data_IF_050149912608
#
_entry.id   IF_050149912608
#
_cell.length_a   1.000
_cell.length_b   1.000
_cell.length_c   1.000
_cell.angle_alpha   90.00
_cell.angle_beta   90.00
_cell.angle_gamma   90.00
#
_symmetry.space_group_name_H-M   'P 1'
#
loop_
_entity.id
_entity.type
_entity.pdbx_description
1 polymer ?
#
# COMPACT_ATOMS: atom_id res chain seq x y z
N UNK A 1 0.22 -14.85 9.21
CA UNK A 1 1.47 -13.64 8.57
C UNK A 1 0.91 -13.46 7.61
N UNK A 2 0.46 -14.20 6.40
CA UNK A 2 0.07 -13.06 5.22
C UNK A 2 -0.93 -11.74 5.12
N UNK A 3 -1.78 -12.26 6.36
CA UNK A 3 -2.40 -10.87 6.41
C UNK A 3 -2.44 -9.86 7.44
N UNK A 4 -0.95 -10.05 8.21
CA UNK A 4 -0.48 -9.06 9.00
C UNK A 4 0.39 -8.31 8.28
N UNK A 5 0.74 -9.18 6.84
CA UNK A 5 2.21 -7.93 6.03
C UNK A 5 0.69 -7.28 5.12
N UNK A 6 -0.34 -7.74 4.70
CA UNK A 6 -1.69 -7.19 3.88
C UNK A 6 -1.34 -5.95 4.46
N UNK A 7 -2.45 -6.00 6.20
CA UNK A 7 -2.75 -5.08 6.86
C UNK A 7 -1.48 -3.64 7.13
N UNK A 8 -0.53 -4.44 7.30
CA UNK A 8 0.51 -3.46 7.43
C UNK A 8 0.72 -2.50 5.64
N UNK A 9 1.02 -3.24 4.98
CA UNK A 9 0.95 -2.32 3.48
C UNK A 9 -0.31 -1.59 3.38
N UNK A 10 -1.97 -1.97 3.81
CA UNK A 10 -2.77 -0.93 3.54
C UNK A 10 -2.85 0.30 4.41
N UNK A 11 -1.99 -0.25 5.96
CA UNK A 11 -1.85 0.69 6.81
C UNK A 11 -0.51 1.95 6.30
N UNK A 12 0.60 1.45 5.48
CA UNK A 12 1.39 2.18 4.61
C UNK A 12 0.88 2.89 3.79
N UNK A 13 0.28 2.56 2.89
CA UNK A 13 -0.31 3.49 1.91
C UNK A 13 -1.65 4.07 2.24
N UNK A 14 -1.95 4.13 3.09
CA UNK A 14 -3.20 5.09 3.89
C UNK A 14 -2.18 6.17 4.62
N UNK A 15 -1.08 6.17 5.39
CA UNK A 15 -0.42 7.15 5.64
C UNK A 15 0.66 7.95 4.41
N UNK A 16 0.89 7.23 3.03
CA UNK A 16 1.55 7.86 2.64
C UNK A 16 0.46 8.95 1.46
N UNK A 17 -0.75 8.71 1.72
CA UNK A 17 -1.51 9.31 1.17
C UNK A 17 -2.09 10.32 1.69
N UNK A 18 -2.58 10.26 3.03
CA UNK A 18 -2.87 11.40 3.94
C UNK A 18 -1.78 12.83 4.35
N UNK A 19 -0.37 11.91 3.62
CA UNK A 19 0.58 13.14 4.08
C UNK A 19 -0.02 14.60 3.39
N UNK A 20 0.19 15.43 4.77
CA UNK A 20 -0.32 16.77 4.07
C UNK A 20 0.59 17.25 3.03
N UNK A 21 -0.61 18.05 2.59
CA UNK A 21 -0.04 19.10 1.03
C UNK A 21 1.06 19.87 1.71
N UNK A 22 1.53 20.12 3.19
CA UNK A 22 2.61 21.22 3.19
C UNK A 22 4.22 21.57 2.64
N UNK A 23 4.21 20.10 1.75
CA UNK A 23 5.13 19.67 0.98
C UNK A 23 5.39 20.89 -0.88
N UNK A 24 4.26 21.04 -0.76
CA UNK A 24 3.76 21.87 -2.49
C UNK A 24 3.31 23.39 -2.34
N UNK A 25 3.21 23.89 -1.05
CA UNK A 25 3.15 25.79 -0.89
C UNK A 25 4.87 26.21 -0.75
N UNK A 26 4.94 27.20 -1.27
CA UNK A 26 6.05 27.99 -1.60
C UNK A 26 7.03 28.00 -2.18
N UNK A 27 6.97 28.01 -3.39
CA UNK A 27 7.99 28.76 -4.43
C UNK A 27 7.38 29.39 -5.37
N UNK A 28 6.69 30.26 -4.98
CA UNK A 28 5.92 31.53 -5.32
C UNK A 28 7.38 32.48 -4.87
N UNK A 29 7.19 32.80 -6.59
CA UNK A 29 8.62 33.79 -6.89
C UNK A 29 8.02 35.74 -5.95
N UNK A 30 8.52 36.22 -5.25
CA UNK A 30 8.75 37.18 -4.57
C UNK A 30 8.87 38.11 -5.82
N UNK A 31 8.04 38.81 -6.68
CA UNK A 31 8.21 39.83 -7.46
C UNK A 31 6.98 41.06 -7.30
N UNK A 32 7.84 41.67 -6.00
CA UNK A 32 7.61 42.83 -6.13
C UNK A 32 5.94 43.91 -6.39
N UNK A 33 5.25 43.93 -5.35
CA UNK A 33 4.43 45.42 -5.39
C UNK A 33 3.79 45.74 -3.97
N UNK A 34 4.23 47.21 -3.93
CA UNK A 34 3.03 47.53 -2.80
C UNK A 34 1.81 47.50 -2.21
N UNK A 35 2.59 47.43 -0.69
CA UNK A 35 2.31 49.15 0.15
C UNK A 35 0.69 49.67 0.13
N UNK A 36 -0.30 48.45 1.09
CA UNK A 36 -0.83 49.37 1.33
C UNK A 36 -1.25 48.64 2.96
N UNK A 37 -1.46 49.26 3.79
CA UNK A 37 -1.62 48.67 5.44
C UNK A 37 -3.34 49.17 5.41
N UNK A 38 -3.99 47.61 5.82
CA UNK A 38 -5.00 47.63 6.01
C UNK A 38 -5.05 47.66 7.85
N UNK A 39 -5.17 48.31 8.50
CA UNK A 39 -5.36 47.91 10.03
C UNK A 39 -6.89 47.53 10.02
N UNK A 40 -7.39 46.26 10.42
CA UNK A 40 -8.57 45.60 10.91
C UNK A 40 -8.16 45.25 12.06
N UNK A 41 -8.39 46.03 13.32
CA UNK A 41 -8.61 46.12 14.61
C UNK A 41 -10.16 44.87 14.48
N UNK A 42 -10.16 43.78 14.99
CA UNK A 42 -11.63 43.23 15.65
C UNK A 42 -11.25 42.39 16.37
N UNK A 43 -11.25 42.36 17.84
CA UNK A 43 -11.24 41.33 19.03
C UNK A 43 -12.43 40.71 19.32
N UNK A 44 -12.74 39.44 19.57
CA UNK A 44 -13.29 38.50 20.46
C UNK A 44 -12.44 37.51 19.97
N UNK A 45 -11.98 36.59 21.02
CA UNK A 45 -12.85 35.45 22.24
C UNK A 45 -13.20 34.33 21.42
N UNK A 46 -12.85 33.39 21.39
CA UNK A 46 -13.51 31.80 21.85
C UNK A 46 -12.47 30.59 22.14
N UNK A 47 -12.64 30.59 23.16
CA UNK A 47 -12.37 29.41 24.16
C UNK A 47 -11.09 28.52 24.27
N UNK A 48 -10.27 28.32 24.94
CA UNK A 48 -9.70 27.79 25.67
C UNK A 48 -10.79 26.17 25.98
N UNK A 49 -10.06 25.16 25.31
CA UNK A 49 -10.93 23.74 25.96
C UNK A 49 -9.75 23.13 26.29
N UNK A 50 -9.13 23.40 27.24
CA UNK A 50 -7.64 22.33 28.07
C UNK A 50 -8.71 21.12 28.48
N UNK A 51 -8.37 19.76 27.92
CA UNK A 51 -8.40 18.79 28.68
C UNK A 51 -7.24 17.74 28.33
N UNK A 52 -6.40 17.50 29.42
CA UNK A 52 -5.88 16.70 30.04
C UNK A 52 -4.86 15.66 29.09
N UNK A 53 -3.32 16.09 29.09
CA UNK A 53 -2.50 14.70 29.09
C UNK A 53 -2.62 13.84 30.58
N UNK A 54 -2.60 12.87 30.53
CA UNK A 54 -2.41 11.96 31.56
C UNK A 54 -2.76 10.40 30.49
N UNK A 55 -1.38 9.42 29.74
CA UNK A 55 -0.68 8.49 31.01
C UNK A 55 0.28 8.43 30.31
N UNK A 56 1.42 7.94 31.41
CA UNK A 56 2.54 7.29 31.14
C UNK A 56 2.40 6.02 31.44
N UNK A 57 2.80 4.98 30.93
CA UNK A 57 3.11 3.84 31.07
C UNK A 57 4.61 3.53 30.35
N UNK A 58 5.79 3.79 31.17
CA UNK A 58 7.21 3.67 30.72
C UNK A 58 7.03 1.79 30.93
N UNK A 59 8.21 1.65 30.15
CA UNK A 59 8.57 0.14 30.97
C UNK A 59 9.62 -0.49 29.30
N UNK A 60 10.65 -0.13 30.68
CA UNK A 60 11.90 -0.99 30.50
C UNK A 60 12.86 -0.89 29.23
N UNK A 61 14.09 -0.34 29.18
CA UNK A 61 15.53 -0.30 28.77
C UNK A 61 15.62 -2.26 28.90
N UNK A 62 16.55 -2.49 28.30
CA UNK A 62 16.88 -3.78 28.16
C UNK A 62 18.59 -3.27 27.31
N UNK A 63 19.49 -2.84 28.54
CA UNK A 63 20.98 -3.37 28.27
C UNK A 63 21.59 -4.65 28.15
N UNK A 64 22.90 -4.34 27.13
CA UNK A 64 23.88 -5.70 26.78
C UNK A 64 23.73 -6.22 25.54
N UNK A 65 24.54 -6.56 24.86
CA UNK A 65 26.00 -6.97 25.18
C UNK A 65 26.99 -6.50 24.26
N UNK A 66 28.20 -6.02 24.75
CA UNK A 66 29.22 -5.97 23.95
C UNK A 66 29.96 -7.68 23.72
N UNK A 67 30.51 -7.93 22.72
CA UNK A 67 31.21 -9.00 21.87
C UNK A 67 32.45 -7.73 21.46
N UNK A 68 33.70 -7.60 22.28
CA UNK A 68 34.83 -7.74 21.43
C UNK A 68 35.38 -9.09 20.96
N UNK A 69 36.19 -9.56 19.58
CA UNK A 69 36.80 -10.65 19.93
C UNK A 69 37.64 -9.58 18.29
N UNK A 70 38.83 -9.26 18.59
CA UNK A 70 39.98 -9.29 17.36
C UNK A 70 40.14 -10.18 17.44
N UNK A 71 40.45 -10.39 15.89
CA UNK A 71 41.33 -11.25 14.98
C UNK A 71 41.71 -11.30 13.73
N UNK A 72 42.87 -10.20 13.41
CA UNK A 72 44.17 -10.90 12.83
C UNK A 72 44.05 -10.98 11.01
N UNK A 73 44.17 -10.51 10.43
CA UNK A 73 44.84 -10.63 9.22
C UNK A 73 44.59 -11.76 8.44
N UNK A 74 44.49 -11.88 7.31
CA UNK A 74 44.50 -12.56 5.90
C UNK A 74 44.06 -11.72 4.72
N UNK A 75 45.51 -11.72 4.37
CA UNK A 75 45.81 -11.04 2.97
C UNK A 75 45.14 -12.35 1.84
N UNK A 76 43.96 -12.07 0.86
CA UNK A 76 43.58 -12.86 0.17
C UNK A 76 43.21 -12.67 -1.20
N UNK A 77 43.66 -12.56 -2.15
CA UNK A 77 43.47 -12.79 -3.46
C UNK A 77 42.36 -12.90 -4.10
N UNK A 78 40.89 -12.64 -4.54
CA UNK A 78 40.27 -13.57 -5.03
C UNK A 78 38.84 -13.72 -4.87
N UNK A 79 38.14 -12.45 -4.40
CA UNK A 79 36.63 -12.19 -3.91
C UNK A 79 35.72 -12.39 -5.17
N UNK A 80 35.22 -13.85 -5.93
CA UNK A 80 34.07 -13.82 -6.69
C UNK A 80 32.67 -13.04 -5.42
N UNK A 81 32.54 -12.40 -6.14
CA UNK A 81 31.71 -11.40 -5.44
C UNK A 81 30.40 -11.94 -5.59
N UNK A 82 30.08 -12.65 -4.46
CA UNK A 82 28.35 -13.03 -3.89
C UNK A 82 27.60 -12.48 -4.57
N UNK A 83 27.21 -12.78 -5.70
CA UNK A 83 25.98 -11.75 -6.25
C UNK A 83 24.27 -11.93 -5.24
N UNK A 84 24.73 -10.53 -4.93
CA UNK A 84 23.41 -10.24 -3.88
C UNK A 84 22.52 -10.41 -4.60
N UNK A 85 21.17 -11.09 -4.25
CA UNK A 85 19.96 -11.16 -4.22
C UNK A 85 19.17 -10.10 -4.08
N UNK A 86 19.20 -9.17 -5.43
CA UNK A 86 18.22 -7.95 -5.36
C UNK A 86 17.23 -7.74 -6.63
N UNK A 87 16.32 -6.99 -6.28
CA UNK A 87 16.10 -6.41 -7.32
C UNK A 87 16.81 -6.04 -8.60
N UNK A 88 16.45 -5.97 -9.81
CA UNK A 88 17.49 -5.40 -10.59
C UNK A 88 16.08 -4.70 -11.67
N UNK A 89 16.27 -3.17 -11.29
CA UNK A 89 15.23 -2.30 -12.17
C UNK A 89 16.02 -1.97 -13.29
N UNK A 90 16.13 -2.37 -14.66
CA UNK A 90 17.00 -1.56 -15.87
C UNK A 90 15.70 -0.46 -16.33
N UNK A 91 15.96 0.56 -16.43
CA UNK A 91 14.85 1.45 -17.48
C UNK A 91 15.74 1.92 -18.52
N UNK A 92 15.62 1.95 -19.89
CA UNK A 92 15.82 2.13 -20.74
C UNK A 92 15.19 3.81 -21.55
N UNK A 93 15.71 4.76 -21.22
CA UNK A 93 15.04 6.39 -21.75
C UNK A 93 16.43 6.89 -22.79
N UNK A 94 15.93 7.67 -23.46
CA UNK A 94 16.87 8.01 -24.34
C UNK A 94 17.26 9.59 -24.16
N UNK A 95 15.78 10.18 -23.79
CA UNK A 95 15.53 11.26 -23.21
C UNK A 95 16.57 11.56 -22.04
N UNK A 96 16.89 12.55 -21.79
CA UNK A 96 17.99 12.77 -20.65
C UNK A 96 16.56 13.62 -19.69
N UNK A 97 15.56 14.36 -20.09
CA UNK A 97 14.19 14.39 -19.07
C UNK A 97 13.85 13.21 -18.49
N UNK A 98 13.07 12.54 -19.42
CA UNK A 98 12.76 10.99 -19.32
C UNK A 98 13.65 10.35 -18.06
N UNK A 99 15.07 10.17 -18.27
CA UNK A 99 16.04 9.67 -17.35
C UNK A 99 15.97 10.02 -15.79
N UNK A 100 15.68 11.58 -15.53
CA UNK A 100 15.10 11.52 -14.57
C UNK A 100 13.80 11.35 -13.14
N UNK A 101 13.24 10.69 -14.76
CA UNK A 101 11.52 10.24 -14.07
C UNK A 101 11.72 8.96 -13.87
N UNK A 102 12.42 8.37 -14.87
CA UNK A 102 12.90 6.66 -14.58
C UNK A 102 14.17 6.03 -13.71
N UNK A 103 15.10 7.44 -13.29
CA UNK A 103 15.83 7.03 -11.96
C UNK A 103 14.40 7.11 -10.83
N UNK A 104 13.30 7.97 -11.05
CA UNK A 104 12.90 8.05 -9.43
C UNK A 104 12.01 7.10 -9.11
N UNK A 105 10.94 6.55 -10.02
CA UNK A 105 10.22 5.00 -10.48
C UNK A 105 11.06 3.98 -10.39
N UNK A 106 12.48 3.42 -10.53
CA UNK A 106 13.54 3.05 -10.38
C UNK A 106 13.66 2.91 -8.81
N UNK A 107 13.49 3.95 -8.22
CA UNK A 107 13.50 4.00 -6.61
C UNK A 107 12.73 3.77 -6.00
N UNK A 108 11.62 4.25 -6.31
CA UNK A 108 10.07 3.62 -6.10
C UNK A 108 10.26 2.40 -5.57
N UNK A 109 10.40 1.63 -6.97
CA UNK A 109 9.58 -0.09 -7.28
C UNK A 109 10.78 -0.53 -6.31
N UNK A 110 11.94 -0.51 -6.26
CA UNK A 110 12.88 -1.02 -5.12
C UNK A 110 12.88 -0.52 -3.88
N UNK A 111 12.25 0.41 -4.08
CA UNK A 111 11.75 0.42 -2.34
C UNK A 111 10.53 -0.73 -1.73
N UNK A 112 9.26 -0.23 -2.77
CA UNK A 112 8.37 -1.14 -2.52
C UNK A 112 8.59 -2.54 -2.53
N UNK A 113 9.65 -3.25 -3.70
CA UNK A 113 9.65 -4.75 -3.99
C UNK A 113 10.65 -5.27 -3.06
N UNK A 114 11.70 -4.49 -2.39
CA UNK A 114 12.82 -5.10 -1.78
C UNK A 114 12.06 -6.13 -0.51
N UNK A 115 11.16 -6.07 0.40
CA UNK A 115 10.99 -6.13 1.35
C UNK A 115 10.40 -7.57 1.09
N UNK A 116 9.93 -7.64 0.13
CA UNK A 116 9.38 -9.08 -0.45
C UNK A 116 10.85 -9.92 -0.93
N UNK A 117 11.28 -9.01 -1.78
CA UNK A 117 12.26 -9.73 -2.41
C UNK A 117 13.12 -10.49 -1.41
N UNK A 118 13.44 -10.02 -0.19
CA UNK A 118 14.80 -10.64 0.23
C UNK A 118 13.60 -11.67 1.54
N UNK A 119 12.71 -10.93 1.81
CA UNK A 119 11.57 -12.43 2.64
C UNK A 119 11.43 -13.39 2.03
N UNK A 120 11.23 -13.33 0.84
CA UNK A 120 10.97 -14.48 0.00
C UNK A 120 12.00 -15.00 -0.83
N UNK A 121 13.34 -14.43 -0.64
CA UNK A 121 14.65 -15.18 -1.29
C UNK A 121 14.56 -15.09 -2.64
N UNK A 122 13.80 -14.38 -3.63
CA UNK A 122 12.87 -14.08 -4.79
C UNK A 122 14.56 -13.51 -5.59
N UNK A 123 14.28 -13.63 -6.96
CA UNK A 123 15.11 -13.02 -7.91
C UNK A 123 14.93 -12.16 -9.15
N UNK A 124 14.02 -10.81 -8.98
CA UNK A 124 12.92 -10.29 -9.88
C UNK A 124 13.68 -9.34 -10.94
N UNK A 125 13.64 -9.69 -12.41
CA UNK A 125 14.16 -8.80 -13.46
C UNK A 125 12.98 -8.00 -13.53
N UNK A 126 12.93 -6.37 -12.98
CA UNK A 126 11.98 -5.62 -14.23
C UNK A 126 12.31 -4.96 -15.62
N UNK A 127 11.46 -5.38 -16.43
CA UNK A 127 12.43 -4.37 -17.75
C UNK A 127 10.91 -3.63 -18.00
N UNK A 128 11.66 -1.97 -17.88
CA UNK A 128 10.86 -0.92 -18.18
C UNK A 128 10.73 -0.25 -19.44
N UNK A 129 9.92 -0.64 -20.26
CA UNK A 129 10.00 -0.02 -21.48
C UNK A 129 8.55 1.00 -21.37
N UNK A 130 9.75 2.41 -20.85
CA UNK A 130 8.62 3.84 -21.23
C UNK A 130 8.56 4.34 -22.86
N UNK A 131 7.68 3.63 -23.47
CA UNK A 131 7.57 4.02 -25.00
C UNK A 131 6.79 5.18 -24.71
N UNK A 132 6.93 6.52 -24.39
CA UNK A 132 6.36 7.40 -24.56
C UNK A 132 5.80 8.05 -25.52
N UNK A 133 4.55 7.44 -26.93
CA UNK A 133 4.66 7.66 -27.84
C UNK A 133 3.88 9.18 -28.15
N UNK A 134 5.13 10.18 -28.71
CA UNK A 134 4.88 11.11 -28.82
C UNK A 134 5.04 11.50 -30.24
N UNK A 135 3.10 10.46 -30.42
CA UNK A 135 2.73 11.03 -32.15
C UNK A 135 2.35 12.18 -32.24
N UNK A 136 3.68 13.30 -32.48
CA UNK A 136 3.84 14.41 -32.82
C UNK A 136 3.22 13.69 -34.53
N UNK A 137 2.14 14.21 -35.21
CA UNK A 137 1.26 14.00 -36.18
C UNK A 137 2.17 14.35 -37.35
N UNK A 138 2.51 13.43 -38.40
CA UNK A 138 3.95 13.58 -39.39
C UNK A 138 2.45 13.91 -40.45
N UNK A 139 2.97 15.17 -40.91
CA UNK A 139 1.91 15.77 -41.62
C UNK A 139 2.48 15.11 -43.22
N UNK A 140 1.04 13.96 -43.96
CA UNK A 140 1.41 13.33 -44.65
C UNK A 140 1.14 14.61 -45.93
N UNK A 141 1.72 14.47 -46.81
CA UNK A 141 1.69 14.35 -48.29
C UNK A 141 0.62 15.71 -48.79
N UNK A 142 -0.08 16.93 -48.88
CA UNK A 142 -0.74 17.51 -49.95
C UNK A 142 -0.33 17.40 -51.17
N UNK A 143 -1.46 16.72 -51.57
CA UNK A 143 -0.78 16.31 -53.42
C UNK A 143 -0.59 17.71 -54.24
N UNK A 144 0.91 17.61 -55.30
CA UNK A 144 0.09 17.72 -56.93
C UNK A 144 -0.87 17.87 -57.50
N UNK A 145 -1.46 19.08 -58.20
CA UNK A 145 -2.07 18.82 -59.39
C UNK A 145 -2.61 20.74 -59.81
N UNK A 146 -2.58 20.55 -61.61
CA UNK A 146 -3.23 21.33 -62.02
C UNK A 146 -2.60 22.70 -62.57
N UNK A 147 -1.53 22.52 -63.58
CA UNK A 147 -1.55 23.82 -64.09
C UNK A 147 -2.54 24.03 -65.47
N UNK A 148 -3.69 24.73 -65.39
CA UNK A 148 -4.38 24.93 -66.68
C UNK A 148 -4.03 26.36 -66.87
N UNK A 149 -3.59 26.90 -67.77
CA UNK A 149 -3.58 28.56 -68.13
C UNK A 149 -4.80 29.23 -68.11
N UNK A 150 -4.43 29.78 -67.10
CA UNK A 150 -5.89 31.03 -67.01
C UNK A 150 -5.05 32.72 -67.22
N UNK A 151 -5.45 32.79 -67.85
CA UNK A 151 -5.26 34.56 -68.50
C UNK A 151 -5.77 35.27 -67.60
N UNK A 152 -5.33 36.31 -67.05
CA UNK A 152 -5.97 37.78 -66.97
C UNK A 152 -6.55 38.05 -65.47
N UNK A 153 -6.38 36.75 -64.45
CA UNK A 153 -7.06 37.12 -63.21
C UNK A 153 -6.02 38.36 -62.31
N UNK A 154 -6.28 39.23 -61.46
CA UNK A 154 -5.36 40.75 -60.59
C UNK A 154 -4.66 39.51 -60.12
N UNK A 155 -4.40 39.85 -59.61
CA UNK A 155 -3.01 39.40 -58.51
C UNK A 155 -3.39 39.95 -57.21
N UNK A 156 -3.71 38.68 -56.14
CA UNK A 156 -4.22 39.29 -55.22
C UNK A 156 -3.51 40.22 -54.29
N UNK A 157 -4.01 41.36 -53.84
CA UNK A 157 -3.01 42.07 -52.87
C UNK A 157 -2.61 41.85 -51.50
N UNK A 158 -2.04 42.56 -51.30
CA UNK A 158 -0.80 41.90 -49.85
C UNK A 158 -1.75 41.71 -48.60
N UNK A 159 -2.62 42.39 -48.72
CA UNK A 159 -3.60 42.04 -47.76
C UNK A 159 -4.65 41.12 -47.49
N UNK A 160 -5.15 40.79 -48.90
CA UNK A 160 -5.88 39.42 -49.05
C UNK A 160 -4.89 38.49 -48.30
N UNK A 161 -3.52 38.18 -48.80
CA UNK A 161 -2.64 37.19 -48.22
C UNK A 161 -2.93 37.00 -46.92
N UNK A 162 -2.48 38.08 -46.30
CA UNK A 162 -2.79 37.85 -44.84
C UNK A 162 -3.86 37.90 -44.43
N UNK A 163 -5.24 37.98 -44.64
CA UNK A 163 -6.47 38.06 -44.65
C UNK A 163 -6.67 36.12 -44.35
N UNK A 164 -6.48 35.77 -45.75
CA UNK A 164 -6.03 33.79 -46.62
C UNK A 164 -4.96 33.16 -44.69
N UNK A 165 -4.20 33.96 -44.50
CA UNK A 165 -3.28 33.35 -43.67
C UNK A 165 -3.66 33.35 -41.76
N UNK A 166 -4.56 34.15 -41.50
CA UNK A 166 -5.40 34.61 -40.17
C UNK A 166 -5.94 33.99 -40.73
N UNK A 167 -6.92 33.37 -41.55
CA UNK A 167 -8.45 32.48 -41.77
C UNK A 167 -7.46 31.12 -41.61
N UNK A 168 -6.48 30.55 -41.90
CA UNK A 168 -6.22 29.61 -41.56
C UNK A 168 -5.44 28.87 -40.17
N UNK A 169 -5.06 30.19 -39.67
CA UNK A 169 -4.71 29.85 -38.25
C UNK A 169 -5.52 29.86 -37.57
N UNK A 170 -6.85 30.21 -38.05
CA UNK A 170 -8.06 30.04 -37.19
C UNK A 170 -8.47 28.90 -37.37
N UNK A 171 -8.68 28.46 -38.53
CA UNK A 171 -9.24 26.80 -38.96
C UNK A 171 -8.23 26.02 -37.90
N UNK A 172 -7.11 25.89 -38.33
CA UNK A 172 -6.09 25.09 -37.25
C UNK A 172 -6.72 25.38 -35.49
N UNK A 173 -6.40 26.64 -34.94
CA UNK A 173 -6.56 26.56 -33.77
C UNK A 173 -8.11 25.78 -33.30
N UNK A 174 -8.95 26.03 -34.61
CA UNK A 174 -10.51 25.53 -34.38
C UNK A 174 -10.27 24.00 -33.93
N UNK A 175 -9.43 23.64 -34.82
CA UNK A 175 -9.26 21.97 -34.78
C UNK A 175 -8.48 21.44 -33.81
N UNK A 176 -7.51 21.99 -33.07
CA UNK A 176 -7.08 21.64 -31.84
C UNK A 176 -7.95 22.14 -30.57
N UNK A 177 -8.89 22.72 -30.62
CA UNK A 177 -10.09 23.39 -29.59
C UNK A 177 -10.79 22.17 -29.41
N UNK A 178 -11.34 21.86 -30.77
CA UNK A 178 -12.13 20.38 -30.83
C UNK A 178 -11.60 19.12 -30.59
N UNK A 179 -10.60 19.05 -31.15
CA UNK A 179 -9.49 17.75 -30.48
C UNK A 179 -9.41 17.65 -28.37
N UNK A 180 -8.92 19.03 -28.33
CA UNK A 180 -9.20 19.30 -26.81
C UNK A 180 -10.54 18.57 -26.31
N UNK A 181 -11.27 19.47 -26.73
CA UNK A 181 -13.01 19.35 -26.12
C UNK A 181 -13.34 17.68 -26.33
N UNK A 182 -12.96 16.89 -27.68
CA UNK A 182 -13.18 15.25 -27.37
C UNK A 182 -11.96 14.66 -26.45
N UNK A 183 -11.07 15.36 -25.87
CA UNK A 183 -10.32 14.71 -24.98
C UNK A 183 -9.99 14.83 -23.58
N UNK A 184 -11.23 15.98 -23.50
CA UNK A 184 -11.79 16.56 -22.34
C UNK A 184 -12.80 16.08 -22.11
N UNK A 185 -13.65 14.98 -22.89
CA UNK A 185 -15.05 14.51 -22.52
C UNK A 185 -14.70 13.04 -22.75
N UNK A 186 -13.07 12.12 -23.14
CA UNK A 186 -13.16 10.99 -23.06
C UNK A 186 -12.81 11.19 -21.99
N UNK A 187 -11.79 11.69 -20.96
CA UNK A 187 -11.58 11.53 -19.66
C UNK A 187 -12.32 12.15 -18.24
N UNK A 188 -13.46 12.78 -18.89
CA UNK A 188 -14.91 12.88 -18.22
C UNK A 188 -15.40 11.25 -17.81
N UNK A 189 -15.09 10.83 -19.48
CA UNK A 189 -16.28 9.42 -18.93
C UNK A 189 -15.16 8.69 -18.39
N UNK A 190 -13.86 8.47 -18.18
CA UNK A 190 -12.78 7.40 -17.85
C UNK A 190 -13.14 7.98 -16.25
N UNK A 191 -13.45 8.84 -15.76
CA UNK A 191 -13.73 9.56 -14.46
C UNK A 191 -14.91 8.82 -13.97
N UNK A 192 -15.93 9.14 -14.30
CA UNK A 192 -17.32 8.32 -14.18
C UNK A 192 -17.16 6.93 -14.06
N UNK A 193 -16.47 6.26 -15.00
CA UNK A 193 -16.32 4.67 -14.66
C UNK A 193 -15.43 4.08 -13.88
N UNK A 194 -14.37 5.44 -13.17
CA UNK A 194 -13.55 4.86 -11.92
C UNK A 194 -14.40 5.03 -10.73
N UNK A 195 -15.36 6.38 -10.72
CA UNK A 195 -15.99 6.72 -9.51
C UNK A 195 -17.52 5.40 -9.62
N UNK A 196 -17.96 4.73 -10.38
CA UNK A 196 -19.02 3.77 -10.72
C UNK A 196 -18.31 2.27 -10.20
N UNK A 197 -16.69 2.07 -11.01
CA UNK A 197 -16.44 1.02 -9.99
C UNK A 197 -15.80 0.80 -8.46
N UNK A 198 -15.15 2.37 -8.09
CA UNK A 198 -15.20 2.39 -7.01
C UNK A 198 -16.25 2.57 -6.10
N UNK A 199 -17.35 2.69 -6.36
CA UNK A 199 -18.39 2.55 -4.71
C UNK A 199 -18.64 1.01 -5.32
N UNK A 200 -18.73 0.52 -6.77
CA UNK A 200 -18.84 -1.02 -6.52
C UNK A 200 -17.93 -1.85 -5.47
N UNK A 201 -16.95 -1.13 -5.74
CA UNK A 201 -15.74 -1.93 -4.37
C UNK A 201 -16.13 -1.87 -3.07
N UNK A 202 -16.33 -0.46 -3.01
CA UNK A 202 -16.84 -0.16 -1.52
C UNK A 202 -17.97 -0.63 -0.91
N UNK A 203 -19.06 -0.95 -1.67
CA UNK A 203 -20.44 -1.67 -1.90
C UNK A 203 -20.12 -3.70 -1.39
N UNK A 204 -18.79 -3.62 -1.90
CA UNK A 204 -18.62 -5.36 -1.77
C UNK A 204 -17.76 -5.68 -0.76
N UNK A 205 -16.88 -4.64 -0.29
CA UNK A 205 -16.04 -4.59 0.86
C UNK A 205 -16.93 -4.37 1.82
N UNK A 206 -18.15 -3.50 2.18
CA UNK A 206 -19.01 -3.17 3.26
C UNK A 206 -20.02 -4.94 3.38
N UNK A 207 -20.25 -5.21 2.28
CA UNK A 207 -21.19 -6.66 2.64
C UNK A 207 -20.28 -7.58 3.09
N UNK A 208 -18.66 -8.06 2.52
CA UNK A 208 -17.63 -8.86 2.89
C UNK A 208 -18.01 -8.48 4.73
N UNK A 209 -17.58 -7.40 4.72
CA UNK A 209 -17.61 -6.71 6.60
C UNK A 209 -18.90 -7.64 7.56
N UNK A 210 -20.09 -7.23 6.94
CA UNK A 210 -21.24 -7.76 7.46
C UNK A 210 -21.03 -8.99 7.54
N UNK A 211 -21.10 -9.59 6.62
CA UNK A 211 -21.26 -11.21 6.29
C UNK A 211 -19.60 -12.07 7.34
N UNK A 212 -18.64 -11.67 7.45
CA UNK A 212 -17.62 -11.43 8.26
C UNK A 212 -18.39 -11.87 10.30
N UNK A 213 -18.65 -10.06 10.02
CA UNK A 213 -19.70 -10.02 11.80
C UNK A 213 -20.50 -10.75 12.20
N UNK A 214 -21.14 -11.80 11.09
CA UNK A 214 -22.13 -12.78 11.28
C UNK A 214 -21.89 -13.71 11.28
N UNK A 215 -20.92 -14.41 11.04
CA UNK A 215 -20.30 -15.61 11.22
C UNK A 215 -19.47 -15.62 12.55
N UNK A 216 -18.42 -14.26 12.58
CA UNK A 216 -18.40 -14.01 14.18
C UNK A 216 -19.55 -14.33 15.37
N UNK A 217 -20.60 -13.64 15.23
CA UNK A 217 -21.46 -13.89 16.54
C UNK A 217 -22.32 -14.97 16.52
N UNK A 218 -22.02 -15.39 15.38
CA UNK A 218 -22.32 -17.16 15.24
C UNK A 218 -21.82 -18.40 15.84
N UNK A 219 -19.90 -17.92 16.00
CA UNK A 219 -19.31 -18.73 16.03
C UNK A 219 -19.51 -18.46 17.80
N UNK A 220 -19.27 -16.87 18.27
CA UNK A 220 -19.31 -16.86 19.47
C UNK A 220 -20.92 -17.47 20.24
N UNK A 221 -21.64 -17.39 19.57
CA UNK A 221 -22.99 -18.27 20.17
C UNK A 221 -22.59 -19.81 20.46
N UNK A 222 -22.01 -20.55 19.15
CA UNK A 222 -21.98 -21.75 19.10
C UNK A 222 -20.78 -21.92 20.99
N UNK A 223 -19.57 -21.59 20.65
CA UNK A 223 -18.71 -21.28 21.97
C UNK A 223 -19.45 -20.99 23.29
N UNK A 224 -20.43 -20.23 23.44
CA UNK A 224 -21.43 -20.18 24.70
C UNK A 224 -22.13 -21.53 24.79
N UNK A 225 -22.56 -21.92 23.60
CA UNK A 225 -23.53 -23.51 23.89
C UNK A 225 -22.22 -24.67 24.31
N UNK A 226 -21.12 -24.84 23.88
CA UNK A 226 -20.37 -25.78 24.14
C UNK A 226 -19.96 -25.41 25.38
N UNK A 227 -19.47 -24.24 25.52
CA UNK A 227 -19.25 -23.72 27.72
C UNK A 227 -20.75 -24.72 28.47
N UNK A 228 -21.52 -23.90 28.03
CA UNK A 228 -22.95 -24.72 28.92
C UNK A 228 -22.92 -26.40 28.20
N UNK A 229 -23.01 -26.56 27.49
CA UNK A 229 -22.61 -28.16 27.32
C UNK A 229 -21.46 -28.95 28.59
N UNK A 230 -20.52 -28.00 28.44
CA UNK A 230 -19.25 -28.43 29.23
C UNK A 230 -19.48 -28.73 30.32
N UNK A 231 -19.96 -27.50 31.10
CA UNK A 231 -20.32 -27.08 32.66
C UNK A 231 -21.64 -28.21 33.18
N UNK A 232 -22.45 -28.72 32.25
CA UNK A 232 -23.54 -29.64 32.45
C UNK A 232 -22.70 -31.43 32.33
N UNK A 233 -22.11 -31.72 32.02
CA UNK A 233 -21.29 -33.12 31.65
C UNK A 233 -20.09 -33.07 32.36
N UNK A 234 -19.83 -32.10 32.84
CA UNK A 234 -18.59 -31.82 34.37
C UNK A 234 -19.93 -32.06 35.70
N UNK A 235 -21.03 -31.62 35.73
CA UNK A 235 -22.26 -31.68 37.11
C UNK A 235 -22.19 -33.65 37.07
N UNK A 236 -23.05 -33.89 36.00
CA UNK A 236 -23.22 -35.09 35.60
C UNK A 236 -22.42 -36.20 35.67
N UNK A 237 -21.00 -35.87 35.68
CA UNK A 237 -19.63 -36.88 35.98
C UNK A 237 -19.38 -36.70 37.47
N UNK A 238 -19.81 -35.67 38.28
CA UNK A 238 -19.56 -35.21 39.43
C UNK A 238 -20.89 -35.90 40.39
N UNK A 239 -21.70 -35.97 39.66
CA UNK A 239 -22.72 -36.89 40.86
C UNK A 239 -22.72 -38.40 40.20
N UNK A 240 -22.07 -39.04 39.21
CA UNK A 240 -21.61 -40.29 38.96
C UNK A 240 -20.77 -40.50 39.95
N UNK A 241 -19.44 -40.14 40.19
CA UNK A 241 -18.47 -39.89 41.38
C UNK A 241 -19.30 -40.62 42.57
N UNK A 242 -20.49 -39.69 42.86
CA UNK A 242 -20.75 -40.12 44.24
C UNK A 242 -21.56 -41.54 44.43
N UNK A 243 -22.09 -41.71 43.00
CA UNK A 243 -22.97 -43.19 42.86
C UNK A 243 -22.12 -44.37 43.39
N UNK A 244 -20.81 -44.69 42.57
CA UNK A 244 -19.74 -45.62 42.17
C UNK A 244 -19.03 -46.20 43.63
N UNK A 245 -18.80 -45.11 44.23
CA UNK A 245 -17.73 -44.99 45.16
C UNK A 245 -17.74 -46.42 46.40
N UNK A 246 -18.03 -47.66 46.26
CA UNK A 246 -18.08 -48.71 47.02
C UNK A 246 -17.66 -49.61 46.54
N UNK A 247 -16.45 -49.31 45.82
CA UNK A 247 -15.59 -50.59 45.28
C UNK A 247 -14.51 -50.40 46.26
N UNK A 248 -14.32 -51.46 47.06
CA UNK A 248 -12.77 -51.35 47.67
C UNK A 248 -11.58 -51.44 46.97
N UNK A 249 -10.75 -50.68 46.99
CA UNK A 249 -9.25 -50.33 46.27
C UNK A 249 -7.96 -51.29 47.14
N UNK A 250 -8.12 -52.30 46.68
CA UNK A 250 -6.84 -52.88 46.22
C UNK A 250 -5.62 -52.48 45.73
N UNK A 251 -4.48 -52.60 46.38
CA UNK A 251 -3.44 -51.67 46.06
C UNK A 251 -2.78 -52.15 44.72
N UNK A 252 -3.17 -51.38 43.51
CA UNK A 252 -2.55 -51.85 42.65
C UNK A 252 -1.77 -50.23 41.76
N UNK A 253 -0.41 -49.78 42.54
CA UNK A 253 0.63 -48.77 41.71
C UNK A 253 0.15 -47.60 41.36
N UNK A 254 -0.71 -46.57 41.74
CA UNK A 254 -1.22 -45.56 41.46
C UNK A 254 -0.24 -44.46 40.11
N UNK A 255 -0.11 -44.46 38.82
CA UNK A 255 0.40 -43.93 38.22
C UNK A 255 -0.38 -42.29 37.68
N UNK A 256 0.14 -41.65 37.69
CA UNK A 256 0.36 -40.08 37.41
C UNK A 256 -0.12 -39.83 36.06
N UNK A 257 -1.31 -39.39 35.29
CA UNK A 257 -1.60 -39.22 34.19
C UNK A 257 -1.01 -37.82 33.73
N UNK A 258 -1.21 -37.47 32.47
CA UNK A 258 -1.01 -35.88 32.12
C UNK A 258 -1.93 -35.57 31.76
N UNK A 259 -2.55 -34.40 31.68
CA UNK A 259 -4.11 -33.62 31.94
C UNK A 259 -4.14 -33.11 30.42
N UNK A 260 -2.90 -33.12 30.09
CA UNK A 260 -3.52 -32.28 28.06
C UNK A 260 -3.37 -33.58 26.74
N UNK A 261 -1.87 -34.92 27.16
CA UNK A 261 -2.35 -35.87 26.30
C UNK A 261 -2.70 -37.25 27.17
N UNK A 262 -2.70 -37.64 27.91
CA UNK A 262 -3.19 -38.65 28.59
C UNK A 262 -1.99 -39.46 29.10
N UNK A 263 -0.91 -39.53 28.77
CA UNK A 263 -0.12 -39.97 28.99
C UNK A 263 0.44 -40.32 30.26
N UNK A 264 0.53 -41.62 30.91
CA UNK A 264 0.55 -42.12 32.02
C UNK A 264 1.70 -42.33 32.31
N UNK A 265 2.49 -41.99 33.67
CA UNK A 265 3.67 -41.82 34.45
C UNK A 265 3.88 -42.18 35.80
N UNK A 266 4.80 -43.36 36.27
CA UNK A 266 5.11 -44.00 37.16
C UNK A 266 5.24 -42.71 38.35
N UNK A 267 6.01 -41.64 38.29
CA UNK A 267 6.63 -40.96 39.27
C UNK A 267 5.81 -39.85 38.58
N UNK A 268 5.75 -38.53 39.62
CA UNK A 268 5.14 -36.95 39.71
C UNK A 268 6.29 -36.29 38.74
N UNK A 269 7.39 -36.88 38.86
CA UNK A 269 8.65 -35.39 38.30
C UNK A 269 8.46 -35.91 36.69
N UNK A 270 8.58 -37.07 36.22
CA UNK A 270 8.35 -36.98 34.79
C UNK A 270 7.20 -36.92 34.17
N UNK A 271 6.10 -36.77 35.24
CA UNK A 271 4.86 -36.06 34.35
C UNK A 271 5.21 -34.07 34.37
N UNK A 272 5.59 -33.75 35.46
CA UNK A 272 5.81 -32.37 34.96
C UNK A 272 7.00 -31.58 34.18
N UNK A 273 8.02 -32.51 33.92
CA UNK A 273 9.05 -32.57 32.94
C UNK A 273 8.04 -32.51 31.56
N UNK A 274 7.03 -33.59 31.63
CA UNK A 274 6.26 -33.90 29.98
C UNK A 274 5.04 -32.49 30.35
N UNK A 275 4.55 -31.92 30.78
CA UNK A 275 3.77 -30.92 30.81
C UNK A 275 4.22 -29.79 30.25
N UNK A 276 5.46 -29.41 31.37
CA UNK A 276 6.28 -28.36 30.19
C UNK A 276 6.64 -28.43 28.82
N UNK A 277 7.21 -29.91 28.64
CA UNK A 277 7.09 -29.82 26.80
C UNK A 277 5.85 -30.17 26.37
N UNK A 278 4.48 -30.38 27.00
CA UNK A 278 3.46 -30.21 26.07
C UNK A 278 3.03 -28.56 25.86
N UNK A 279 3.42 -27.39 26.54
CA UNK A 279 2.54 -26.35 26.64
C UNK A 279 3.75 -25.36 25.39
N UNK A 280 4.95 -26.24 24.90
CA UNK A 280 5.38 -25.23 24.06
C UNK A 280 5.46 -25.98 22.67
#
# INVERSE_FOLDING_TARGET
>A
MARSVLSRMETICAEVMEMPEIFLADGEEDDDDDGSTVEIDEAAELDELAADEDDAESVEDCDGEKSKDASKSGAGKGGKSSKEKGVSVKVNCEDKKQQKVGKWISRALQAAVNPIVTKFNLNLKVNLDLNVANKEGKQEAATNASKQQEAGKPKPTAQQMRRRADLARIKEKQTTLNQKESDLNQLTKQLQTLQEDFAKCEANHLQNSQQHLQKQAQLELKVMDLIQKNRELTASSQEHRFSNSTVREDSCGAGHACPLCGSMFRNMADLQIHVESCVS
#
